data_IF_230426742171
#
_entry.id   IF_230426742171
#
_cell.length_a   1.000
_cell.length_b   1.000
_cell.length_c   1.000
_cell.angle_alpha   90.00
_cell.angle_beta   90.00
_cell.angle_gamma   90.00
#
_symmetry.space_group_name_H-M   'P 1'
#
loop_
_entity.id
_entity.type
_entity.pdbx_description
1 polymer ?
#
# COMPACT_ATOMS: atom_id res chain seq x y z
N UNK A 1 -15.42 17.40 14.41
CA UNK A 1 -15.40 16.08 13.83
C UNK A 1 -14.80 16.31 12.53
N UNK A 2 -15.28 17.14 11.32
CA UNK A 2 -15.24 17.24 10.28
C UNK A 2 -13.34 17.51 10.00
N UNK A 3 -12.62 18.52 10.71
CA UNK A 3 -11.35 18.90 11.09
C UNK A 3 -10.66 17.31 10.98
N UNK A 4 -11.14 16.56 12.53
CA UNK A 4 -10.13 15.37 12.43
C UNK A 4 -10.50 13.98 11.20
N UNK A 5 -11.36 14.15 10.68
CA UNK A 5 -11.97 13.29 9.52
C UNK A 5 -11.00 13.74 8.17
N UNK A 6 -10.61 14.82 8.27
CA UNK A 6 -10.02 15.56 6.91
C UNK A 6 -8.49 15.39 7.43
N UNK A 7 -8.12 15.24 8.25
CA UNK A 7 -6.84 14.69 8.89
C UNK A 7 -6.27 13.58 8.83
N UNK A 8 -7.48 13.24 9.43
CA UNK A 8 -7.00 11.24 8.75
C UNK A 8 -7.23 10.71 7.82
N UNK A 9 -7.78 11.66 6.48
CA UNK A 9 -8.35 11.25 4.89
C UNK A 9 -6.38 11.56 4.66
N UNK A 10 -5.86 12.68 5.07
CA UNK A 10 -4.48 13.40 4.41
C UNK A 10 -3.51 12.51 4.59
N UNK A 11 -3.08 12.15 5.97
CA UNK A 11 -2.21 10.82 7.22
C UNK A 11 -2.27 9.46 6.54
N UNK A 12 -3.85 9.02 6.22
CA UNK A 12 -3.70 7.88 5.49
C UNK A 12 -3.52 7.83 4.11
N UNK A 13 -3.88 8.89 2.79
CA UNK A 13 -3.20 9.07 2.00
C UNK A 13 -1.61 9.17 1.91
N UNK A 14 -0.96 9.86 2.78
CA UNK A 14 0.49 9.91 2.67
C UNK A 14 1.59 8.97 3.21
N UNK A 15 0.50 8.21 4.20
CA UNK A 15 1.03 6.78 4.51
C UNK A 15 1.32 5.77 2.86
N UNK A 16 0.37 5.74 2.50
CA UNK A 16 0.31 4.37 1.81
C UNK A 16 0.92 5.04 0.27
N UNK A 17 0.62 6.66 -0.14
CA UNK A 17 1.72 6.72 -1.25
C UNK A 17 3.21 7.37 -1.15
N UNK A 18 3.14 8.54 0.06
CA UNK A 18 4.64 9.19 -0.39
C UNK A 18 5.34 7.79 0.62
N UNK A 19 4.99 6.67 1.43
CA UNK A 19 5.84 6.24 2.19
C UNK A 19 5.98 4.41 2.22
N UNK A 20 4.72 3.68 1.78
CA UNK A 20 4.44 2.21 1.20
C UNK A 20 4.49 2.02 0.13
N UNK A 21 3.97 2.79 -1.30
CA UNK A 21 4.62 2.89 -2.39
C UNK A 21 5.83 2.93 -2.91
N UNK A 22 6.43 4.43 -2.00
CA UNK A 22 7.65 4.10 -2.29
C UNK A 22 8.96 3.16 -1.67
N UNK A 23 8.61 2.44 -0.43
CA UNK A 23 8.96 1.62 -0.12
C UNK A 23 8.90 -0.26 -1.21
N UNK A 24 7.91 -0.24 -1.64
CA UNK A 24 7.35 -1.35 -2.18
C UNK A 24 7.66 -1.10 -3.56
N UNK A 25 8.14 -0.04 -4.57
CA UNK A 25 8.54 0.47 -5.83
C UNK A 25 10.37 -0.29 -5.66
N UNK A 26 11.08 0.05 -4.34
CA UNK A 26 12.33 -0.33 -3.48
C UNK A 26 12.36 -1.88 -3.59
N UNK A 27 11.65 -2.23 -2.79
CA UNK A 27 11.65 -3.54 -2.86
C UNK A 27 11.55 -4.30 -4.28
N UNK A 28 10.39 -3.95 -5.31
CA UNK A 28 10.42 -4.80 -6.46
C UNK A 28 11.70 -4.48 -7.62
N UNK A 29 12.54 -3.47 -7.32
CA UNK A 29 12.95 -2.82 -8.24
C UNK A 29 14.46 -3.47 -8.11
N UNK A 30 14.43 -4.23 -6.74
CA UNK A 30 15.82 -4.93 -5.97
C UNK A 30 16.05 -6.42 -6.34
N UNK A 31 14.76 -7.17 -7.13
CA UNK A 31 14.57 -8.80 -6.65
C UNK A 31 14.06 -8.90 -8.15
N UNK A 32 14.88 -9.91 -8.79
CA UNK A 32 14.95 -10.71 -10.30
C UNK A 32 13.19 -11.25 -10.50
N UNK A 33 12.65 -11.13 -11.55
CA UNK A 33 11.16 -11.88 -11.57
C UNK A 33 10.97 -12.89 -10.76
N UNK A 34 12.11 -14.00 -11.52
CA UNK A 34 12.55 -15.31 -10.85
C UNK A 34 12.49 -15.62 -9.44
N UNK A 35 13.04 -14.35 -8.79
CA UNK A 35 13.18 -14.36 -7.39
C UNK A 35 11.55 -13.83 -6.64
N UNK A 36 11.08 -12.91 -7.34
CA UNK A 36 9.73 -12.06 -6.92
C UNK A 36 9.18 -13.37 -6.75
N UNK A 37 8.77 -14.05 -8.02
CA UNK A 37 7.34 -15.13 -8.11
C UNK A 37 8.01 -16.07 -7.27
N UNK A 38 9.10 -16.76 -7.08
CA UNK A 38 9.54 -17.84 -5.91
C UNK A 38 8.96 -17.91 -4.59
N UNK A 39 7.96 -19.01 -4.51
CA UNK A 39 7.61 -19.59 -3.36
C UNK A 39 9.31 -19.90 -2.21
N UNK A 40 9.24 -19.78 -1.03
CA UNK A 40 10.65 -19.99 -0.45
C UNK A 40 9.89 -21.73 0.53
N UNK A 41 10.95 -22.76 0.78
CA UNK A 41 10.43 -23.37 1.24
C UNK A 41 9.58 -23.10 2.36
N UNK A 42 10.16 -22.55 3.42
CA UNK A 42 9.34 -22.08 4.75
C UNK A 42 7.95 -21.20 4.50
N UNK A 43 7.80 -20.53 2.73
CA UNK A 43 6.77 -19.59 3.00
C UNK A 43 5.58 -20.12 1.90
N UNK A 44 4.34 -19.73 2.50
CA UNK A 44 3.08 -19.93 1.89
C UNK A 44 2.80 -19.37 0.93
N UNK A 45 3.60 -17.62 0.17
CA UNK A 45 3.44 -17.05 -0.66
C UNK A 45 4.69 -16.27 -1.20
N UNK A 46 4.56 -16.24 -2.55
CA UNK A 46 6.01 -15.42 -2.78
C UNK A 46 5.99 -13.66 -2.49
N UNK A 47 7.03 -12.46 -2.92
CA UNK A 47 7.11 -11.91 -2.85
C UNK A 47 5.94 -10.96 -3.49
N UNK A 48 5.90 -11.14 -5.05
CA UNK A 48 5.17 -10.67 -5.42
C UNK A 48 3.63 -11.53 -5.46
N UNK A 49 3.32 -12.36 -4.96
CA UNK A 49 1.93 -12.77 -4.88
C UNK A 49 1.49 -11.92 -3.51
N UNK A 50 2.66 -11.82 -2.20
CA UNK A 50 2.22 -10.81 -0.99
C UNK A 50 1.59 -9.70 -1.62
N UNK A 51 2.34 -9.34 -2.65
CA UNK A 51 2.29 -7.80 -3.30
C UNK A 51 1.18 -7.86 -3.70
N UNK A 52 0.49 -8.68 -4.77
CA UNK A 52 -0.44 -8.71 -5.29
C UNK A 52 -2.01 -8.88 -4.24
N UNK A 53 -1.43 -9.42 -2.89
CA UNK A 53 -2.78 -9.55 -1.89
C UNK A 53 -2.82 -8.07 -1.28
N UNK A 54 -1.59 -7.17 -1.14
CA UNK A 54 -2.00 -6.11 -0.97
C UNK A 54 -2.86 -5.07 -1.89
N UNK A 55 -2.47 -5.07 -3.13
CA UNK A 55 -3.07 -4.25 -4.33
C UNK A 55 -4.42 -4.54 -4.43
N UNK A 56 -5.05 -6.07 -4.06
CA UNK A 56 -6.38 -6.19 -4.05
C UNK A 56 -7.22 -5.70 -2.79
N UNK A 57 -6.14 -5.84 -1.93
CA UNK A 57 -7.15 -5.28 -0.43
C UNK A 57 -7.16 -3.20 -1.02
N UNK A 58 -6.63 -2.91 -1.46
CA UNK A 58 -6.27 -1.56 -1.89
C UNK A 58 -7.01 -1.08 -2.84
N UNK A 59 -7.21 -1.92 -3.60
CA UNK A 59 -8.66 -1.36 -4.56
C UNK A 59 -9.83 -2.00 -4.43
N UNK A 60 -9.99 -3.16 -3.07
CA UNK A 60 -11.29 -3.26 -2.94
C UNK A 60 -11.59 -2.17 -1.98
N UNK A 61 -11.11 -1.45 -1.18
CA UNK A 61 -11.01 -0.46 -0.51
C UNK A 61 -11.32 0.83 -1.28
N UNK A 62 -10.59 1.02 -1.93
CA UNK A 62 -11.09 2.23 -2.95
C UNK A 62 -12.53 2.29 -3.36
N UNK A 63 -13.05 0.84 -3.80
CA UNK A 63 -13.93 0.87 -4.56
C UNK A 63 -15.03 1.07 -3.71
N UNK A 64 -14.99 0.37 -2.41
CA UNK A 64 -16.16 0.59 -1.40
C UNK A 64 -16.00 2.25 -1.16
N UNK A 65 -15.07 2.65 -1.16
CA UNK A 65 -14.91 4.19 -0.81
C UNK A 65 -15.86 5.19 -1.76
N UNK A 66 -15.59 4.76 -2.53
CA UNK A 66 -16.94 5.23 -3.94
C UNK A 66 -18.08 4.87 -3.60
N UNK A 67 -18.41 3.56 -3.84
CA UNK A 67 -19.62 2.64 -3.38
C UNK A 67 -19.36 1.80 -2.44
N UNK A 68 -20.15 2.29 -1.07
CA UNK A 68 -20.01 1.97 0.46
C UNK A 68 -21.31 0.48 -0.09
N UNK A 69 -22.25 0.24 -0.83
CA UNK A 69 -22.93 -0.66 -1.31
C UNK A 69 -22.31 -2.04 -1.39
N UNK A 70 -21.19 -2.08 -2.42
CA UNK A 70 -20.20 -3.17 -2.74
C UNK A 70 -20.15 -4.11 -1.30
N UNK A 71 -20.65 -5.43 -1.45
CA UNK A 71 -20.42 -6.22 -0.17
C UNK A 71 -19.55 -7.43 -1.44
N UNK A 72 -18.74 -7.98 -0.49
CA UNK A 72 -18.15 -9.06 -1.43
C UNK A 72 -18.80 -10.44 -0.63
N UNK A 73 -18.80 -11.27 -1.44
CA UNK A 73 -19.26 -12.55 -0.71
C UNK A 73 -18.56 -13.72 -0.53
N UNK A 74 -17.16 -13.71 -1.02
CA UNK A 74 -16.49 -14.86 -1.17
C UNK A 74 -15.10 -14.14 -0.21
N UNK A 75 -14.42 -14.67 0.59
CA UNK A 75 -12.82 -14.76 1.13
C UNK A 75 -12.13 -14.25 -0.13
N UNK A 76 -11.38 -14.22 0.28
CA UNK A 76 -10.34 -13.48 -1.33
C UNK A 76 -9.21 -14.51 -1.69
N UNK A 77 -9.63 -16.04 -1.18
CA UNK A 77 -8.22 -16.94 -1.18
C UNK A 77 -8.59 -17.30 -2.58
N UNK A 78 -9.61 -17.46 -3.18
CA UNK A 78 -9.31 -18.30 -4.67
C UNK A 78 -9.72 -16.77 -5.92
N UNK A 79 -9.43 -15.11 -5.51
CA UNK A 79 -8.72 -14.56 -6.30
C UNK A 79 -7.43 -14.52 -6.80
N UNK A 80 -6.74 -15.33 -5.69
CA UNK A 80 -5.59 -15.36 -6.08
C UNK A 80 -4.85 -16.51 -6.90
N UNK A 81 -4.46 -16.31 -8.21
CA UNK A 81 -3.87 -17.00 -8.99
C UNK A 81 -2.69 -15.79 -9.77
N UNK A 82 -1.74 -15.30 -8.56
CA UNK A 82 -0.52 -14.60 -9.29
C UNK A 82 -0.36 -15.14 -10.56
N UNK A 83 -0.45 -14.82 -11.67
CA UNK A 83 0.65 -15.01 -13.23
C UNK A 83 1.65 -14.73 -12.78
N UNK A 84 3.00 -15.18 -13.20
CA UNK A 84 3.98 -14.54 -12.98
C UNK A 84 3.79 -13.03 -14.12
N UNK A 85 4.19 -12.20 -13.43
CA UNK A 85 4.07 -10.60 -14.13
C UNK A 85 5.80 -10.35 -14.42
N UNK A 86 6.16 -9.42 -15.44
CA UNK A 86 7.17 -8.72 -15.22
C UNK A 86 7.04 -7.35 -14.00
N UNK A 87 8.66 -7.21 -13.67
CA UNK A 87 8.72 -6.16 -12.94
C UNK A 87 7.80 -5.11 -13.34
N UNK A 88 8.32 -4.21 -14.52
CA UNK A 88 7.68 -3.21 -15.06
C UNK A 88 6.12 -2.97 -14.78
N UNK A 89 5.47 -4.16 -15.17
CA UNK A 89 4.29 -4.44 -15.44
C UNK A 89 3.31 -4.37 -13.45
N UNK A 90 4.44 -5.34 -12.73
CA UNK A 90 4.10 -5.16 -11.36
C UNK A 90 3.82 -3.92 -10.60
N UNK A 91 5.13 -2.59 -10.88
CA UNK A 91 5.13 -1.59 -10.75
C UNK A 91 3.64 -1.07 -11.06
N UNK A 92 3.80 -0.52 -12.00
CA UNK A 92 2.65 0.48 -12.89
C UNK A 92 1.39 -0.29 -12.12
N UNK A 93 1.30 -1.40 -12.04
CA UNK A 93 -0.15 -2.12 -11.07
C UNK A 93 -0.16 -2.12 -9.79
N UNK A 94 0.98 -2.14 -9.10
CA UNK A 94 1.00 -1.41 -7.41
C UNK A 94 0.74 0.18 -7.66
N UNK A 95 1.41 1.43 -8.33
CA UNK A 95 1.32 2.00 -8.74
C UNK A 95 0.03 2.74 -8.73
N UNK A 96 -0.92 2.41 -9.59
CA UNK A 96 -1.89 2.77 -10.49
C UNK A 96 -3.13 1.82 -8.71
N UNK A 97 -2.89 1.12 -8.09
CA UNK A 97 -3.92 0.43 -7.03
C UNK A 97 -3.74 1.76 -5.44
N UNK A 98 -2.65 2.46 -5.79
CA UNK A 98 -2.38 3.40 -4.72
C UNK A 98 -2.56 4.22 -4.87
N UNK A 99 -2.46 5.00 -6.33
CA UNK A 99 -3.30 6.26 -6.96
C UNK A 99 -4.54 6.21 -6.67
N UNK A 100 -5.25 5.42 -6.71
CA UNK A 100 -6.97 4.83 -7.16
C UNK A 100 -7.42 4.41 -5.83
N UNK A 101 -6.78 4.29 -4.65
CA UNK A 101 -6.99 4.58 -3.19
C UNK A 101 -7.30 6.52 -2.99
N UNK A 102 -6.02 6.71 -3.45
CA UNK A 102 -6.01 8.10 -2.56
C UNK A 102 -7.06 8.94 -3.81
N UNK A 103 -7.20 8.69 -4.70
CA UNK A 103 -8.64 9.35 -5.67
C UNK A 103 -9.68 8.96 -5.14
N UNK A 104 -9.95 8.18 -4.44
CA UNK A 104 -11.07 7.61 -3.94
C UNK A 104 -11.26 8.56 -2.72
N UNK A 105 -10.16 8.34 -1.62
CA UNK A 105 -9.85 9.37 -0.65
C UNK A 105 -10.70 10.67 -0.88
N UNK A 106 -9.80 11.11 -1.64
CA UNK A 106 -10.36 12.96 -1.93
C UNK A 106 -11.92 12.85 -2.63
N UNK A 107 -11.87 12.06 -3.36
CA UNK A 107 -13.90 12.13 -4.40
C UNK A 107 -14.84 12.16 -2.97
N UNK A 108 -14.50 11.12 -2.01
CA UNK A 108 -15.74 10.51 -1.59
C UNK A 108 -15.39 11.22 -0.19
N UNK A 109 -16.60 11.82 0.32
CA UNK A 109 -16.89 13.04 1.22
C UNK A 109 -17.13 12.12 3.09
N UNK A 110 -17.52 11.38 3.17
CA UNK A 110 -17.71 10.77 4.34
C UNK A 110 -17.31 9.34 4.27
N UNK A 111 -16.09 8.84 4.95
CA UNK A 111 -15.32 7.82 5.19
C UNK A 111 -15.83 7.29 6.58
N UNK A 112 -15.59 5.84 6.45
CA UNK A 112 -15.52 4.59 7.53
C UNK A 112 -13.54 4.61 7.86
N UNK A 113 -13.83 5.45 9.21
CA UNK A 113 -12.17 5.31 9.55
C UNK A 113 -11.67 4.00 10.03
N UNK A 114 -12.74 2.70 10.17
CA UNK A 114 -12.49 1.43 10.78
C UNK A 114 -11.86 0.63 9.53
N UNK A 115 -12.50 0.73 8.04
CA UNK A 115 -12.38 0.06 6.87
C UNK A 115 -10.99 0.85 6.16
N UNK A 116 -10.55 2.16 6.20
CA UNK A 116 -9.70 3.06 5.78
C UNK A 116 -8.08 2.23 6.92
N UNK A 117 -8.52 2.26 8.38
CA UNK A 117 -7.01 2.20 8.67
C UNK A 117 -7.20 0.46 8.94
N UNK A 118 -8.48 -0.28 8.89
CA UNK A 118 -7.87 -1.72 8.53
C UNK A 118 -6.86 -1.58 7.12
N UNK A 119 -7.13 -1.79 6.21
CA UNK A 119 -6.38 -1.40 4.78
C UNK A 119 -5.02 -0.42 4.82
N UNK A 120 -5.15 0.69 5.70
CA UNK A 120 -3.45 1.24 5.91
C UNK A 120 -2.49 0.29 6.94
N UNK A 121 -3.44 -0.09 8.21
CA UNK A 121 -2.60 -1.72 8.78
C UNK A 121 -1.97 -2.73 7.97
N UNK A 122 -3.18 -2.95 7.25
CA UNK A 122 -3.02 -4.65 6.68
C UNK A 122 -2.16 -4.37 5.68
N UNK A 123 -1.77 -3.25 5.14
CA UNK A 123 -0.63 -3.12 4.23
C UNK A 123 0.77 -2.32 4.79
N UNK A 124 0.75 -2.24 5.85
CA UNK A 124 1.91 -2.03 6.53
C UNK A 124 2.41 -3.26 6.95
N UNK A 125 1.83 -4.28 7.86
CA UNK A 125 2.26 -5.50 8.30
C UNK A 125 2.71 -6.01 7.05
N UNK A 126 2.21 -6.65 5.87
CA UNK A 126 2.54 -7.35 5.18
C UNK A 126 3.97 -6.49 4.15
N UNK A 127 3.69 -5.46 4.18
CA UNK A 127 5.43 -4.15 3.62
C UNK A 127 6.40 -4.49 4.64
N UNK A 128 6.14 -4.55 5.95
CA UNK A 128 7.26 -5.03 6.57
C UNK A 128 7.71 -6.50 6.55
N UNK A 129 7.25 -7.57 6.08
CA UNK A 129 7.01 -8.71 5.85
C UNK A 129 7.94 -9.09 4.72
N UNK A 130 7.63 -8.27 3.49
CA UNK A 130 8.62 -8.01 1.81
C UNK A 130 9.68 -7.74 2.13
N UNK A 131 9.41 -6.14 2.98
CA UNK A 131 10.89 -5.79 3.24
C UNK A 131 11.88 -7.08 3.85
N UNK A 132 11.54 -7.33 4.84
CA UNK A 132 12.35 -8.39 5.69
C UNK A 132 12.71 -9.23 4.55
N UNK A 133 12.07 -10.19 3.92
CA UNK A 133 12.26 -11.01 2.66
C UNK A 133 12.77 -10.37 1.80
N UNK A 134 13.23 -9.40 1.35
CA UNK A 134 14.43 -8.79 0.04
C UNK A 134 15.18 -8.23 0.71
N UNK A 135 15.08 -7.82 1.97
CA UNK A 135 16.54 -7.62 2.39
C UNK A 135 17.69 -9.25 2.47
N UNK A 136 17.01 -9.93 3.12
CA UNK A 136 17.80 -11.60 3.15
C UNK A 136 18.16 -12.43 1.91
N UNK A 137 17.13 -12.09 0.94
CA UNK A 137 17.54 -12.38 -0.22
C UNK A 137 18.47 -11.36 -1.57
N UNK A 138 18.44 -10.42 -1.04
CA UNK A 138 19.13 -9.58 -2.15
C UNK A 138 20.97 -8.82 -1.24
N UNK A 139 20.66 -9.57 0.02
CA UNK A 139 21.77 -9.07 1.02
C UNK A 139 22.25 -7.52 1.12
N UNK A 140 20.60 -6.99 1.23
CA UNK A 140 20.69 -5.35 0.77
C UNK A 140 19.83 -4.98 2.24
N UNK A 141 20.41 -3.73 2.92
CA UNK A 141 19.63 -3.26 4.39
C UNK A 141 19.40 -1.88 3.93
N UNK A 142 17.74 -1.68 3.43
CA UNK A 142 17.29 -0.53 3.62
C UNK A 142 17.54 0.42 4.67
N UNK A 143 17.67 1.56 4.56
CA UNK A 143 17.56 2.82 5.11
C UNK A 143 16.68 3.50 5.09
N UNK A 144 15.59 3.03 4.99
CA UNK A 144 14.10 4.07 5.04
C UNK A 144 14.25 4.74 5.62
N UNK A 145 13.98 4.82 7.13
CA UNK A 145 14.00 5.73 8.45
C UNK A 145 15.20 6.71 8.06
N UNK A 146 16.30 6.39 7.22
CA UNK A 146 17.35 7.48 7.62
C UNK A 146 17.25 7.83 5.93
N UNK A 147 16.71 7.49 4.59
CA UNK A 147 16.93 8.27 3.78
C UNK A 147 15.30 8.08 3.07
N UNK A 148 14.44 7.60 3.41
CA UNK A 148 13.02 7.70 2.93
C UNK A 148 12.16 8.48 4.12
N UNK A 149 11.04 8.98 3.87
CA UNK A 149 9.97 9.50 4.44
C UNK A 149 9.79 9.07 6.16
N UNK A 150 10.42 9.45 6.86
CA UNK A 150 10.97 9.46 8.00
C UNK A 150 9.44 10.29 8.50
N UNK A 151 9.17 9.90 9.99
CA UNK A 151 7.78 10.24 10.81
C UNK A 151 7.46 11.74 10.81
N UNK A 152 8.86 12.49 11.32
CA UNK A 152 9.20 13.62 11.14
C UNK A 152 9.34 14.88 9.43
N UNK A 153 9.34 14.06 8.34
CA UNK A 153 9.38 14.42 7.36
C UNK A 153 7.51 14.43 7.11
N UNK A 154 6.96 13.10 7.26
CA UNK A 154 5.80 13.15 6.78
C UNK A 154 5.00 13.75 7.70
N UNK A 155 5.21 14.20 9.21
CA UNK A 155 3.96 15.08 10.02
C UNK A 155 3.75 16.62 9.39
N UNK A 156 5.26 16.87 8.72
CA UNK A 156 5.58 18.38 7.98
C UNK A 156 5.13 18.35 6.73
N UNK A 157 4.38 17.09 6.12
CA UNK A 157 3.94 17.48 4.93
C UNK A 157 2.61 17.25 5.36
N UNK A 158 1.94 16.27 6.26
CA UNK A 158 0.44 16.25 6.72
C UNK A 158 0.18 17.77 6.89
N UNK A 159 0.61 18.48 7.89
CA UNK A 159 0.38 20.10 8.25
C UNK A 159 0.05 20.74 7.40
N UNK A 160 1.21 20.90 6.34
CA UNK A 160 1.43 21.74 5.04
C UNK A 160 0.14 21.35 4.40
N UNK A 161 -0.33 20.14 4.04
CA UNK A 161 -1.53 19.55 2.94
C UNK A 161 -2.99 20.19 4.31
N UNK A 162 -2.97 20.10 4.99
CA UNK A 162 -3.81 20.42 6.01
C UNK A 162 -3.75 22.35 5.75
N UNK A 163 -2.94 22.91 6.12
CA UNK A 163 -2.93 24.15 5.68
C UNK A 163 -3.36 24.69 4.75
N UNK A 164 -2.83 23.75 3.52
CA UNK A 164 -3.01 24.74 2.24
C UNK A 164 -4.79 24.19 1.96
N UNK A 165 -5.70 24.20 2.86
CA UNK A 165 -7.25 23.36 2.47
C UNK A 165 -7.92 24.50 3.44
N UNK A 166 -7.10 25.50 4.39
CA UNK A 166 -7.90 26.39 5.17
C UNK A 166 -7.48 27.37 4.65
N UNK A 167 -7.08 27.99 3.34
CA UNK A 167 -6.72 28.93 2.48
C UNK A 167 -7.99 28.50 1.34
#
# INVERSE_FOLDING_TARGET
MESSMHEFKIISKHRMYDQYLVKLRACIGLLDEQVLWRIGEAETNSIGGTINHIMVHVRRNAAKLIDPTITYKQGMEDSFIPSMQNKEQLMDEVEEAFSSFCAAMDNTGAIDMYNVYHVVEHTAYHLGQIIDRVQRLADHRFQFVQTGLNEKALHAIVQQSLHNIRE
#
